data_IF_227157774562
#
_entry.id   IF_227157774562
#
_cell.length_a   1.000
_cell.length_b   1.000
_cell.length_c   1.000
_cell.angle_alpha   90.00
_cell.angle_beta   90.00
_cell.angle_gamma   90.00
#
_symmetry.space_group_name_H-M   'P 1'
#
loop_
_entity.id
_entity.type
_entity.pdbx_description
1 polymer ?
#
# COMPACT_ATOMS: atom_id res chain seq x y z
N UNK A 1 2.53 17.83 19.00
CA UNK A 1 3.11 16.31 19.02
C UNK A 1 2.33 15.65 17.68
N UNK A 2 3.17 14.67 17.15
CA UNK A 2 3.16 13.76 16.33
C UNK A 2 3.97 12.37 16.57
N UNK A 3 2.78 11.38 16.87
CA UNK A 3 3.38 10.28 16.56
C UNK A 3 3.29 9.77 15.42
N UNK A 4 4.69 9.14 15.05
CA UNK A 4 5.19 8.06 14.10
C UNK A 4 4.45 6.71 14.38
N UNK A 5 3.36 5.43 13.97
CA UNK A 5 3.10 4.59 14.65
C UNK A 5 4.70 3.29 14.83
N UNK A 6 5.32 2.31 15.56
CA UNK A 6 5.40 1.42 15.12
C UNK A 6 4.44 0.50 15.57
N UNK A 7 4.65 -1.19 15.75
CA UNK A 7 3.58 -2.06 15.92
C UNK A 7 4.16 -3.11 17.15
N UNK A 8 3.62 -3.90 17.74
CA UNK A 8 4.21 -5.09 18.79
C UNK A 8 5.17 -5.82 18.07
N UNK A 9 4.97 -6.22 17.08
CA UNK A 9 5.60 -7.36 16.06
C UNK A 9 7.33 -6.55 15.50
N UNK A 10 7.13 -5.25 15.71
CA UNK A 10 8.19 -4.50 15.37
C UNK A 10 8.66 -3.09 15.66
N UNK A 11 8.69 -3.04 17.25
CA UNK A 11 8.29 -1.97 17.62
C UNK A 11 9.28 -0.96 18.06
N UNK A 12 10.41 -1.21 17.41
CA UNK A 12 11.98 -0.62 17.20
C UNK A 12 11.35 0.39 15.58
N UNK A 13 11.82 1.79 15.74
CA UNK A 13 11.75 2.63 14.23
C UNK A 13 12.61 2.23 13.10
N UNK A 14 12.64 1.36 12.12
CA UNK A 14 13.09 1.37 11.28
C UNK A 14 13.88 2.56 11.14
N UNK A 15 15.34 2.38 10.77
CA UNK A 15 16.18 3.72 10.19
C UNK A 15 16.09 4.67 9.09
N UNK A 16 15.40 4.25 8.11
CA UNK A 16 15.19 5.07 7.05
C UNK A 16 13.80 6.25 7.96
N UNK A 17 13.00 5.82 8.65
CA UNK A 17 11.85 7.17 9.03
C UNK A 17 13.04 7.82 10.43
N UNK A 18 14.14 7.42 11.14
CA UNK A 18 14.94 8.33 11.57
C UNK A 18 14.94 10.02 11.09
N UNK A 19 15.31 9.81 9.78
CA UNK A 19 15.87 11.28 9.25
C UNK A 19 14.38 12.29 8.82
N UNK A 20 13.75 11.21 8.43
CA UNK A 20 12.01 11.93 9.04
C UNK A 20 11.54 12.80 10.11
N UNK A 21 11.56 11.65 10.89
CA UNK A 21 11.43 12.21 12.56
C UNK A 21 11.95 13.57 12.91
N UNK A 22 13.53 13.48 12.76
CA UNK A 22 14.51 14.69 13.09
C UNK A 22 14.16 15.62 12.27
N UNK A 23 13.68 15.50 11.03
CA UNK A 23 13.23 16.34 10.16
C UNK A 23 11.85 17.55 10.54
N UNK A 24 11.18 16.79 10.88
CA UNK A 24 10.09 17.05 11.37
C UNK A 24 10.28 17.84 13.14
N UNK A 25 11.01 17.20 13.78
CA UNK A 25 11.24 17.59 14.96
C UNK A 25 12.11 19.15 14.61
N UNK A 26 12.65 19.18 14.19
CA UNK A 26 13.69 20.54 13.71
C UNK A 26 12.57 21.40 13.02
N UNK A 27 11.51 20.93 12.26
CA UNK A 27 10.40 22.07 11.87
C UNK A 27 9.43 22.25 12.90
N UNK A 28 9.93 22.07 13.73
CA UNK A 28 9.07 22.54 15.07
C UNK A 28 7.65 21.54 15.51
N UNK A 29 8.11 20.22 14.70
CA UNK A 29 6.77 19.46 15.13
C UNK A 29 7.43 18.14 15.95
N UNK A 30 7.44 18.35 17.35
CA UNK A 30 7.68 17.31 17.92
C UNK A 30 6.93 15.88 17.75
N UNK A 31 8.30 15.13 17.51
CA UNK A 31 7.77 13.64 16.77
C UNK A 31 8.58 12.63 17.85
N UNK A 32 7.49 11.38 18.31
CA UNK A 32 8.27 10.15 18.59
C UNK A 32 7.55 8.89 17.62
N UNK A 33 7.85 7.87 18.30
CA UNK A 33 7.56 6.35 18.10
C UNK A 33 6.67 5.95 18.95
N UNK A 34 5.75 5.06 18.51
CA UNK A 34 4.85 4.31 19.48
C UNK A 34 4.49 2.95 18.78
N UNK A 35 3.84 2.12 19.37
CA UNK A 35 3.31 0.80 18.80
C UNK A 35 1.94 1.50 18.98
N UNK A 36 1.04 1.40 17.72
CA UNK A 36 -0.63 1.57 17.14
C UNK A 36 -1.00 0.82 18.87
N UNK A 37 -0.63 -0.25 19.01
CA UNK A 37 -1.72 -1.09 20.33
C UNK A 37 -1.66 -0.14 21.44
N UNK A 38 -0.61 0.28 21.71
CA UNK A 38 -0.33 1.60 22.61
C UNK A 38 -1.26 2.47 23.12
N UNK A 39 -1.68 2.82 21.95
CA UNK A 39 -3.02 3.91 21.47
C UNK A 39 -2.20 5.54 21.87
N UNK A 40 -1.74 5.57 21.32
CA UNK A 40 -0.73 6.89 21.52
C UNK A 40 -1.40 8.21 21.63
N UNK A 41 -1.48 8.96 22.43
CA UNK A 41 -1.89 10.00 22.99
C UNK A 41 -1.47 11.48 21.89
N UNK A 42 -0.98 11.41 21.19
CA UNK A 42 -0.47 12.64 20.08
C UNK A 42 -1.56 13.42 19.67
N UNK A 43 -1.77 14.61 19.25
CA UNK A 43 -2.94 15.20 18.76
C UNK A 43 -2.71 14.79 17.03
N UNK A 44 -2.08 14.30 16.59
CA UNK A 44 -1.59 14.00 15.18
C UNK A 44 -1.05 12.49 15.09
N UNK A 45 -1.51 11.73 14.47
CA UNK A 45 -0.78 10.50 13.81
C UNK A 45 -0.49 9.62 12.59
N UNK A 46 0.84 9.72 12.63
CA UNK A 46 1.16 9.30 11.29
C UNK A 46 1.56 7.79 11.25
N UNK A 47 0.73 6.96 10.32
CA UNK A 47 0.78 5.09 10.46
C UNK A 47 2.25 4.39 9.77
N UNK A 48 2.61 5.12 9.23
CA UNK A 48 4.04 4.34 8.58
C UNK A 48 4.27 3.45 9.01
N UNK A 49 4.23 2.86 10.29
CA UNK A 49 5.07 1.46 10.72
C UNK A 49 4.23 0.33 11.35
N UNK A 50 2.34 0.90 10.62
CA UNK A 50 1.44 -0.44 11.44
C UNK A 50 1.54 -1.77 10.62
N UNK A 51 2.74 -2.30 10.73
CA UNK A 51 2.60 -3.51 9.44
C UNK A 51 1.70 -4.78 10.06
N UNK A 52 1.71 -4.81 11.61
CA UNK A 52 1.00 -5.78 11.67
C UNK A 52 -0.75 -6.16 12.02
N UNK A 53 -1.10 -4.64 11.74
CA UNK A 53 -2.30 -4.20 11.76
C UNK A 53 -2.98 -5.83 11.03
N UNK A 54 -2.75 -5.86 9.43
CA UNK A 54 -3.17 -6.93 9.11
C UNK A 54 -3.69 -8.52 9.84
N UNK A 55 -3.02 -8.68 11.47
CA UNK A 55 -3.52 -9.83 11.61
C UNK A 55 -4.28 -9.27 13.07
N UNK A 56 -4.42 -8.01 13.20
CA UNK A 56 -5.54 -7.48 13.72
C UNK A 56 -6.54 -6.24 13.27
N UNK A 57 -6.96 -6.69 12.17
CA UNK A 57 -7.57 -5.28 11.20
C UNK A 57 -9.05 -4.78 11.77
N UNK A 58 -9.89 -5.62 12.34
CA UNK A 58 -10.85 -4.60 13.08
C UNK A 58 -10.42 -3.89 14.12
N UNK A 59 -9.71 -4.33 15.41
CA UNK A 59 -8.54 -3.72 16.31
C UNK A 59 -7.99 -2.04 16.02
N UNK A 60 -7.69 -2.50 14.75
CA UNK A 60 -6.74 -0.93 14.08
C UNK A 60 -7.67 -0.19 13.94
N UNK A 61 -9.00 -0.46 12.79
CA UNK A 61 -10.14 -0.02 12.12
C UNK A 61 -10.98 1.04 13.60
N UNK A 62 -10.72 0.09 14.33
CA UNK A 62 -11.96 0.71 15.57
C UNK A 62 -10.36 2.05 16.48
N UNK A 63 -9.94 1.42 16.36
CA UNK A 63 -8.75 2.13 16.76
C UNK A 63 -8.32 3.71 16.29
N UNK A 64 -8.57 3.55 14.97
CA UNK A 64 -8.56 4.86 13.88
C UNK A 64 -10.02 5.56 14.45
N UNK A 65 -11.12 5.15 14.18
CA UNK A 65 -12.63 5.37 14.42
C UNK A 65 -12.12 6.21 15.86
N UNK A 66 -11.81 5.34 16.78
CA UNK A 66 -11.88 6.17 18.35
C UNK A 66 -11.10 7.35 18.61
N UNK A 67 -9.86 7.10 17.86
CA UNK A 67 -8.67 7.83 17.68
C UNK A 67 -9.64 9.36 17.23
N UNK A 68 -9.92 9.23 16.03
CA UNK A 68 -10.42 10.52 15.77
C UNK A 68 -12.05 10.64 16.03
N UNK A 69 -12.17 10.31 17.05
CA UNK A 69 -13.67 10.94 17.90
C UNK A 69 -13.19 11.31 19.12
N UNK A 70 -12.21 10.72 19.30
CA UNK A 70 -11.61 11.88 20.71
C UNK A 70 -10.66 12.84 20.17
N UNK A 71 -10.63 13.62 18.80
CA UNK A 71 -10.29 14.69 18.28
C UNK A 71 -8.37 14.77 17.75
N UNK A 72 -8.20 13.26 17.76
CA UNK A 72 -6.64 13.23 17.17
C UNK A 72 -7.08 13.21 15.91
N UNK A 73 -6.05 13.73 15.10
CA UNK A 73 -5.62 13.75 13.54
C UNK A 73 -4.90 12.89 12.96
N UNK A 74 -4.97 12.13 11.95
CA UNK A 74 -4.11 11.39 11.07
C UNK A 74 -4.08 12.17 9.85
N UNK A 75 -2.91 11.89 9.46
CA UNK A 75 -1.95 12.77 8.25
C UNK A 75 -2.71 12.05 7.54
N UNK A 76 -2.91 11.05 7.27
CA UNK A 76 -4.26 10.39 6.29
C UNK A 76 -5.53 10.59 6.42
N UNK A 77 -6.64 11.30 5.86
CA UNK A 77 -7.89 10.90 6.02
C UNK A 77 -8.15 9.42 6.44
N UNK A 78 -8.87 9.34 8.07
CA UNK A 78 -9.36 7.64 8.93
C UNK A 78 -10.10 7.30 7.64
N UNK A 79 -11.22 7.86 7.39
CA UNK A 79 -12.21 6.95 5.91
C UNK A 79 -11.62 6.84 5.01
N UNK A 80 -10.20 7.09 4.08
CA UNK A 80 -9.68 6.61 3.13
C UNK A 80 -8.63 5.59 3.37
N UNK A 81 -7.70 5.64 4.78
CA UNK A 81 -7.37 4.62 5.73
C UNK A 81 -8.09 2.65 5.80
N UNK A 82 -9.04 3.55 6.46
CA UNK A 82 -9.99 2.41 6.66
C UNK A 82 -10.67 1.40 5.06
N UNK A 83 -10.69 2.49 4.46
CA UNK A 83 -11.64 1.32 2.61
C UNK A 83 -10.21 1.09 2.34
N UNK A 84 -9.02 1.65 2.53
CA UNK A 84 -7.80 1.47 1.82
C UNK A 84 -7.12 0.06 2.38
N UNK A 85 -6.85 -0.59 3.88
CA UNK A 85 -7.08 -1.48 4.56
C UNK A 85 -7.21 -2.96 3.76
N UNK A 86 -8.63 -2.65 2.79
CA UNK A 86 -9.08 -3.63 2.23
C UNK A 86 -9.00 -4.19 0.89
N UNK A 87 -8.33 -4.79 0.36
CA UNK A 87 -7.55 -4.66 -1.16
C UNK A 87 -9.00 -5.04 -2.35
N UNK A 88 -10.55 -5.17 -1.55
CA UNK A 88 -11.96 -4.73 -2.51
C UNK A 88 -11.72 -3.36 -3.22
N UNK A 89 -11.03 -2.25 -2.19
CA UNK A 89 -10.92 -1.40 -2.89
C UNK A 89 -10.01 -1.63 -4.27
N UNK A 90 -9.58 -2.31 -4.49
CA UNK A 90 -9.31 -2.42 -6.42
C UNK A 90 -10.27 -3.00 -7.36
N UNK A 91 -11.54 -3.55 -6.62
CA UNK A 91 -12.56 -3.45 -7.76
C UNK A 91 -13.31 -2.28 -7.59
N UNK A 92 -13.19 -1.39 -6.78
CA UNK A 92 -14.16 0.02 -6.63
C UNK A 92 -13.59 1.09 -7.66
N UNK A 93 -12.12 0.44 -7.26
CA UNK A 93 -11.27 1.79 -8.64
C UNK A 93 -11.40 0.95 -9.76
N UNK A 94 -11.40 0.06 -10.25
CA UNK A 94 -12.10 -0.29 -11.59
C UNK A 94 -13.56 0.29 -11.81
N UNK A 95 -14.26 0.15 -11.04
CA UNK A 95 -15.56 0.69 -11.31
C UNK A 95 -15.58 2.21 -11.15
N UNK A 96 -14.49 3.03 -10.64
CA UNK A 96 -14.02 4.36 -11.19
C UNK A 96 -13.72 4.17 -12.39
N UNK A 97 -12.89 3.63 -13.27
CA UNK A 97 -12.53 3.35 -14.11
C UNK A 97 -11.10 3.81 -14.35
N UNK A 98 -10.44 3.41 -12.95
CA UNK A 98 -9.16 3.39 -12.78
C UNK A 98 -8.39 1.90 -13.61
N UNK A 99 -7.07 2.27 -14.39
CA UNK A 99 -6.35 1.68 -14.99
C UNK A 99 -5.65 0.22 -13.95
N UNK A 100 -6.28 -0.31 -13.74
CA UNK A 100 -6.03 -1.26 -12.06
C UNK A 100 -5.63 -2.67 -13.25
N UNK A 101 -5.09 -3.70 -12.06
CA UNK A 101 -5.09 -5.06 -12.75
C UNK A 101 -6.46 -5.72 -12.19
N UNK A 102 -6.80 -6.66 -13.47
CA UNK A 102 -8.58 -7.02 -13.50
C UNK A 102 -9.10 -7.67 -12.10
N UNK A 103 -9.89 -7.12 -10.93
CA UNK A 103 -9.64 -7.54 -9.86
C UNK A 103 -11.02 -8.59 -9.79
N UNK A 104 -10.53 -9.64 -9.46
CA UNK A 104 -12.49 -10.25 -9.09
C UNK A 104 -12.13 -10.90 -7.48
N UNK A 105 -13.10 -10.15 -6.95
CA UNK A 105 -13.62 -10.44 -5.26
C UNK A 105 -13.98 -11.95 -5.32
N UNK A 106 -13.66 -12.80 -4.33
CA UNK A 106 -13.90 -14.05 -4.30
C UNK A 106 -14.15 -14.90 -2.92
N UNK A 107 -14.87 -15.90 -2.55
CA UNK A 107 -14.06 -17.13 -1.28
C UNK A 107 -12.98 -17.55 -2.30
N UNK A 108 -12.60 -18.46 -1.26
CA UNK A 108 -11.01 -19.28 -1.37
C UNK A 108 -11.00 -20.87 -1.74
N UNK A 109 -12.45 -21.19 -1.86
CA UNK A 109 -13.10 -22.08 -1.91
C UNK A 109 -12.50 -22.93 -3.62
N UNK A 110 -11.62 -23.58 -4.01
CA UNK A 110 -11.34 -24.11 -5.41
C UNK A 110 -12.11 -23.72 -6.79
N UNK A 111 -13.64 -24.42 -6.05
CA UNK A 111 -14.62 -24.66 -7.34
C UNK A 111 -14.91 -23.13 -7.73
N UNK A 112 -15.07 -22.06 -6.50
CA UNK A 112 -15.25 -20.67 -6.91
C UNK A 112 -13.66 -19.96 -7.59
N UNK A 113 -12.49 -20.34 -7.48
CA UNK A 113 -11.39 -19.86 -8.12
C UNK A 113 -11.63 -20.88 -9.74
N UNK A 114 -11.94 -21.83 -9.90
CA UNK A 114 -11.81 -22.52 -11.09
C UNK A 114 -13.21 -21.49 -11.76
N UNK A 115 -13.88 -21.56 -11.18
CA UNK A 115 -14.30 -20.39 -11.56
C UNK A 115 -14.72 -18.92 -12.49
N UNK A 116 -13.92 -18.66 -12.01
CA UNK A 116 -13.27 -17.15 -11.94
C UNK A 116 -12.11 -17.49 -13.34
N UNK A 117 -11.23 -17.87 -12.99
CA UNK A 117 -10.30 -18.40 -14.14
C UNK A 117 -10.98 -18.88 -15.57
N UNK A 118 -11.98 -19.71 -15.39
CA UNK A 118 -12.70 -20.18 -16.73
C UNK A 118 -13.31 -18.82 -17.27
N UNK A 119 -14.62 -18.21 -16.49
CA UNK A 119 -15.32 -16.87 -17.21
C UNK A 119 -14.47 -16.02 -17.25
N UNK A 120 -13.27 -15.76 -16.83
CA UNK A 120 -12.18 -14.60 -17.17
C UNK A 120 -11.09 -14.98 -18.24
N UNK A 121 -11.32 -16.44 -18.89
CA UNK A 121 -10.15 -16.97 -19.54
C UNK A 121 -8.94 -16.86 -18.91
N UNK A 122 -8.63 -16.88 -17.71
CA UNK A 122 -7.29 -16.25 -17.08
C UNK A 122 -6.68 -18.44 -16.88
N UNK A 123 -5.49 -18.37 -17.59
CA UNK A 123 -4.69 -19.41 -17.54
C UNK A 123 -4.04 -19.50 -16.29
N UNK A 124 -3.21 -18.38 -15.89
CA UNK A 124 -2.50 -18.06 -14.54
C UNK A 124 -3.24 -17.03 -13.50
N UNK A 125 -3.26 -17.53 -12.25
CA UNK A 125 -3.49 -15.78 -11.53
C UNK A 125 -3.00 -16.02 -10.40
N UNK A 126 -2.97 -14.34 -9.68
CA UNK A 126 -2.67 -14.57 -8.24
C UNK A 126 -3.95 -14.57 -7.51
N UNK A 127 -3.70 -14.86 -6.18
CA UNK A 127 -4.55 -14.99 -5.21
C UNK A 127 -4.11 -14.22 -4.33
N UNK A 128 -4.65 -12.90 -3.68
CA UNK A 128 -4.63 -12.44 -2.14
C UNK A 128 -5.22 -12.23 -1.42
N UNK A 129 -4.88 -12.55 0.06
CA UNK A 129 -6.12 -11.78 1.07
C UNK A 129 -6.72 -10.55 0.65
N UNK A 130 -7.99 -10.07 1.10
CA UNK A 130 -8.57 -9.12 1.10
C UNK A 130 -7.77 -8.49 1.80
N UNK A 131 -7.39 -8.85 3.34
CA UNK A 131 -6.76 -8.10 3.98
C UNK A 131 -5.66 -8.58 4.35
N UNK A 132 -3.98 -8.03 4.15
CA UNK A 132 -2.87 -8.57 4.04
C UNK A 132 -1.93 -7.67 3.65
N UNK A 133 -0.44 -7.60 4.18
CA UNK A 133 0.44 -6.79 3.80
C UNK A 133 1.88 -7.85 3.51
N UNK A 134 2.92 -7.25 3.35
CA UNK A 134 4.11 -7.73 2.94
C UNK A 134 4.07 -9.15 2.11
N UNK A 135 2.77 -9.24 1.18
CA UNK A 135 3.02 -10.51 0.71
C UNK A 135 2.51 -11.82 1.15
N UNK A 136 2.00 -11.74 2.22
CA UNK A 136 1.70 -12.74 3.21
C UNK A 136 0.66 -13.28 2.61
N UNK A 137 0.21 -14.38 2.24
CA UNK A 137 -0.93 -15.06 1.83
C UNK A 137 -0.97 -14.96 0.20
N UNK A 138 -0.04 -14.35 -0.60
CA UNK A 138 0.06 -14.68 -1.74
C UNK A 138 0.53 -15.69 -2.39
N UNK A 139 -0.24 -16.20 -3.53
CA UNK A 139 -0.40 -17.38 -3.91
C UNK A 139 -0.02 -17.06 -5.63
N UNK A 140 0.41 -17.64 -6.62
CA UNK A 140 0.17 -18.23 -7.74
C UNK A 140 -0.98 -19.69 -8.16
N UNK A 141 -1.72 -19.41 -8.77
CA UNK A 141 -3.04 -20.49 -9.45
C UNK A 141 -2.44 -20.69 -10.75
N UNK A 142 -2.70 -22.01 -10.72
CA UNK A 142 -3.06 -22.42 -12.77
C UNK A 142 -4.28 -22.93 -12.69
N UNK A 143 -5.29 -22.59 -13.86
CA UNK A 143 -6.28 -23.57 -14.35
C UNK A 143 -5.58 -25.20 -14.58
N UNK A 144 -7.18 -25.47 -13.48
CA UNK A 144 -6.77 -27.21 -14.10
C UNK A 144 -5.64 -27.52 -12.24
N UNK A 145 -4.86 -26.77 -12.07
CA UNK A 145 -4.21 -27.18 -10.64
C UNK A 145 -4.46 -25.79 -9.62
N UNK A 146 -5.75 -25.95 -9.27
CA UNK A 146 -5.97 -24.96 -8.11
C UNK A 146 -5.74 -25.77 -6.70
N UNK A 147 -4.80 -25.31 -5.91
CA UNK A 147 -4.45 -25.79 -4.77
C UNK A 147 -4.53 -24.23 -3.81
N UNK A 148 -5.14 -23.61 -2.89
CA UNK A 148 -4.98 -23.44 -1.75
C UNK A 148 -5.84 -23.86 -0.38
N UNK A 149 -5.47 -23.49 0.73
CA UNK A 149 -6.05 -23.82 1.99
C UNK A 149 -6.78 -22.64 2.42
N UNK A 150 -8.29 -22.88 2.48
CA UNK A 150 -9.05 -21.89 2.32
C UNK A 150 -8.95 -21.46 3.88
N UNK A 151 -8.64 -22.06 4.76
CA UNK A 151 -8.06 -21.60 6.43
C UNK A 151 -7.35 -20.48 6.38
N UNK A 152 -6.67 -20.63 5.53
CA UNK A 152 -5.59 -19.27 5.22
C UNK A 152 -6.20 -18.01 4.87
N UNK A 153 -7.70 -18.21 4.14
CA UNK A 153 -8.18 -16.50 3.59
C UNK A 153 -9.66 -16.55 4.74
N UNK A 154 -9.45 -16.53 5.74
CA UNK A 154 -10.75 -16.14 6.20
C UNK A 154 -11.91 -15.01 6.27
N UNK A 155 -10.90 -14.03 6.13
CA UNK A 155 -11.75 -12.87 5.18
C UNK A 155 -12.19 -12.98 3.73
N UNK A 156 -11.72 -13.56 2.89
CA UNK A 156 -12.03 -14.10 1.29
C UNK A 156 -10.54 -13.28 0.83
N UNK A 157 -10.61 -13.21 -0.65
CA UNK A 157 -9.91 -13.39 -1.45
C UNK A 157 -9.99 -12.57 -2.31
N UNK A 158 -8.79 -11.82 -3.31
CA UNK A 158 -8.94 -11.16 -4.77
C UNK A 158 -7.93 -12.00 -5.81
N UNK A 159 -8.77 -12.19 -6.98
CA UNK A 159 -8.28 -13.25 -7.69
C UNK A 159 -8.07 -12.23 -8.70
N UNK A 160 -6.41 -11.86 -9.33
CA UNK A 160 -5.69 -11.11 -10.17
C UNK A 160 -5.47 -12.00 -11.55
N UNK A 161 -5.56 -11.39 -12.45
CA UNK A 161 -4.54 -12.29 -13.60
C UNK A 161 -3.38 -12.52 -13.55
N UNK A 162 -2.34 -13.41 -13.87
CA UNK A 162 -1.22 -13.37 -13.51
C UNK A 162 -0.44 -12.08 -14.69
N UNK A 163 0.23 -10.98 -13.85
CA UNK A 163 1.00 -9.78 -15.05
C UNK A 163 2.39 -10.83 -15.37
N UNK A 164 2.85 -11.48 -16.89
CA UNK A 164 4.17 -11.95 -16.80
C UNK A 164 5.03 -10.79 -16.87
N UNK A 165 4.59 -9.67 -16.87
CA UNK A 165 5.62 -8.53 -17.52
C UNK A 165 6.17 -8.60 -15.78
N UNK A 166 5.60 -8.32 -15.11
CA UNK A 166 6.45 -8.37 -13.82
C UNK A 166 8.19 -9.12 -13.43
N UNK A 167 8.32 -10.21 -14.12
CA UNK A 167 9.59 -11.31 -14.01
C UNK A 167 10.32 -10.26 -15.27
N UNK A 168 10.26 -9.48 -15.70
CA UNK A 168 11.57 -8.53 -16.56
C UNK A 168 11.15 -7.30 -16.48
N UNK A 169 9.80 -6.81 -16.17
CA UNK A 169 9.38 -5.17 -15.61
C UNK A 169 9.77 -4.68 -14.18
N UNK A 170 9.77 -5.54 -13.39
CA UNK A 170 9.77 -5.41 -12.18
C UNK A 170 8.16 -4.68 -11.81
N UNK A 171 8.30 -4.23 -10.31
CA UNK A 171 7.66 -3.32 -10.06
C UNK A 171 7.54 -2.03 -9.71
N UNK A 172 6.96 -1.15 -10.25
CA UNK A 172 7.71 0.61 -9.87
C UNK A 172 6.44 0.97 -9.07
N UNK A 173 7.19 1.39 -7.81
CA UNK A 173 6.52 2.28 -6.76
C UNK A 173 6.24 3.78 -6.81
N UNK A 174 5.42 4.41 -7.25
CA UNK A 174 5.38 5.87 -7.64
C UNK A 174 4.98 6.21 -6.27
N UNK A 175 5.79 7.20 -5.78
CA UNK A 175 5.16 7.77 -4.55
C UNK A 175 5.22 9.39 -4.65
N UNK A 176 3.44 9.62 -4.18
CA UNK A 176 3.07 10.44 -3.90
C UNK A 176 2.99 11.75 -2.59
N UNK A 177 3.06 12.78 -2.40
CA UNK A 177 2.99 13.70 -1.37
C UNK A 177 2.56 15.10 -1.60
N UNK A 178 0.96 14.65 -0.68
CA UNK A 178 0.18 15.77 -1.24
C UNK A 178 -0.33 16.05 -2.41
N UNK A 179 -0.71 14.95 -2.72
CA UNK A 179 -0.83 14.58 -4.54
C UNK A 179 -0.23 14.64 -5.73
N UNK A 180 0.80 15.79 -5.05
CA UNK A 180 2.22 15.77 -6.04
C UNK A 180 2.79 14.12 -6.12
N UNK A 181 3.51 14.15 -7.31
CA UNK A 181 4.03 12.93 -7.48
C UNK A 181 5.99 13.39 -7.04
N UNK A 182 6.22 12.54 -6.04
CA UNK A 182 7.84 13.18 -5.31
C UNK A 182 8.99 12.20 -6.06
N UNK A 183 9.13 10.72 -6.51
CA UNK A 183 9.77 10.14 -6.97
C UNK A 183 9.31 8.82 -7.33
N UNK A 184 9.89 7.89 -7.68
CA UNK A 184 9.61 6.62 -7.85
C UNK A 184 10.75 5.22 -7.28
N UNK A 185 10.57 4.46 -7.44
CA UNK A 185 11.39 2.95 -7.37
C UNK A 185 11.10 1.73 -8.15
N UNK A 186 11.96 1.43 -8.27
CA UNK A 186 11.93 -0.05 -8.99
C UNK A 186 12.04 -1.38 -8.10
N UNK A 187 11.44 -2.06 -7.82
CA UNK A 187 11.16 -3.50 -7.03
C UNK A 187 11.42 -4.25 -8.46
N UNK A 188 12.51 -5.39 -7.90
CA UNK A 188 13.11 -6.23 -9.02
C UNK A 188 13.25 -7.05 -8.04
N UNK A 189 11.96 -8.68 -8.97
CA UNK A 189 12.41 -9.63 -8.15
C UNK A 189 13.60 -10.79 -8.67
N UNK A 190 13.99 -10.99 -7.62
CA UNK A 190 15.03 -12.22 -7.86
C UNK A 190 14.71 -13.24 -9.58
N UNK A 191 15.58 -13.90 -10.18
CA UNK A 191 15.11 -14.76 -11.36
C UNK A 191 14.39 -15.77 -10.81
N UNK A 192 13.53 -16.56 -11.33
CA UNK A 192 12.60 -17.30 -11.17
C UNK A 192 11.80 -16.90 -9.61
N UNK A 193 11.57 -15.11 -8.95
CA UNK A 193 10.41 -15.00 -8.44
C UNK A 193 9.61 -13.80 -9.34
N UNK A 194 8.81 -13.81 -8.56
CA UNK A 194 7.67 -13.03 -9.36
C UNK A 194 7.22 -12.10 -8.23
N UNK A 195 7.02 -12.34 -6.95
CA UNK A 195 6.47 -11.55 -6.25
C UNK A 195 7.41 -10.50 -5.52
N UNK A 196 7.39 -9.05 -6.24
CA UNK A 196 8.16 -7.67 -5.79
C UNK A 196 8.31 -7.35 -4.45
N UNK A 197 7.72 -8.08 -3.43
CA UNK A 197 7.43 -7.27 -1.96
C UNK A 197 9.14 -8.01 -1.63
N UNK A 198 9.52 -6.71 -0.43
CA UNK A 198 10.75 -6.75 -0.08
C UNK A 198 11.34 -7.88 0.72
N UNK A 199 10.21 -8.49 1.45
CA UNK A 199 10.37 -9.96 1.89
C UNK A 199 10.77 -10.87 0.93
N UNK A 200 10.83 -11.06 0.01
CA UNK A 200 11.21 -12.04 -1.34
C UNK A 200 12.72 -12.05 -1.58
N UNK A 201 13.70 -10.57 -1.60
CA UNK A 201 14.97 -10.33 -1.54
C UNK A 201 15.21 -9.50 -2.45
N UNK A 202 13.71 -8.51 -3.24
CA UNK A 202 13.97 -7.27 -4.21
C UNK A 202 15.05 -6.96 -4.13
N UNK A 203 15.51 -6.19 -5.07
CA UNK A 203 16.40 -5.08 -5.49
C UNK A 203 15.88 -3.74 -5.96
N UNK A 204 15.82 -3.17 -4.98
CA UNK A 204 15.46 -1.96 -4.97
C UNK A 204 15.89 -0.29 -5.69
N UNK A 205 15.90 -0.14 -6.37
CA UNK A 205 16.67 1.07 -7.11
C UNK A 205 15.72 2.16 -7.28
N UNK A 206 16.24 3.23 -7.22
CA UNK A 206 15.26 4.58 -7.65
C UNK A 206 15.13 4.30 -9.45
N UNK A 207 14.21 5.04 -9.36
CA UNK A 207 13.06 4.95 -11.06
C UNK A 207 12.79 6.35 -11.65
N UNK A 208 13.05 5.71 -12.85
CA UNK A 208 12.57 7.66 -14.09
C UNK A 208 11.03 6.50 -14.60
N UNK A 209 9.94 6.81 -14.20
CA UNK A 209 9.04 6.26 -14.96
C UNK A 209 8.64 6.89 -15.55
N UNK A 210 7.80 6.42 -17.26
CA UNK A 210 6.96 7.66 -18.28
C UNK A 210 6.39 8.92 -17.81
N UNK A 211 6.43 9.86 -17.97
CA UNK A 211 5.30 11.19 -17.47
C UNK A 211 3.76 10.51 -17.83
N UNK A 212 3.51 9.58 -18.72
CA UNK A 212 2.53 8.88 -18.82
C UNK A 212 1.72 7.92 -17.51
N UNK A 213 2.88 6.99 -17.05
CA UNK A 213 2.80 6.33 -15.89
C UNK A 213 2.47 7.08 -14.97
N UNK A 214 3.28 8.34 -14.57
CA UNK A 214 2.69 9.19 -13.73
C UNK A 214 1.75 9.90 -13.62
N UNK A 215 1.37 10.07 -14.71
CA UNK A 215 -0.68 10.67 -15.14
C UNK A 215 -1.48 9.91 -15.00
N UNK A 216 -1.10 8.35 -15.50
CA UNK A 216 -2.15 7.51 -14.82
C UNK A 216 -2.14 7.81 -13.47
N UNK A 217 -1.08 7.24 -12.48
CA UNK A 217 -1.22 7.52 -11.15
C UNK A 217 -1.73 8.26 -10.61
N UNK A 218 -1.80 9.97 -11.32
CA UNK A 218 -2.39 11.01 -10.67
C UNK A 218 -3.20 10.94 -11.21
N UNK A 219 -4.46 10.54 -12.00
CA UNK A 219 -5.47 10.03 -12.40
C UNK A 219 -5.97 9.15 -11.08
N UNK A 220 -5.93 8.33 -11.09
CA UNK A 220 -5.82 7.60 -10.14
C UNK A 220 -6.22 7.92 -8.39
N UNK A 221 -5.43 9.00 -8.02
CA UNK A 221 -5.63 9.66 -6.85
C UNK A 221 -6.83 10.44 -7.09
N UNK A 222 -6.83 11.57 -8.02
CA UNK A 222 -8.05 12.31 -8.44
C UNK A 222 -9.09 11.51 -8.27
N UNK A 223 -9.27 10.07 -8.14
CA UNK A 223 -10.78 9.57 -8.23
C UNK A 223 -10.82 9.53 -6.64
N UNK A 224 -9.82 9.41 -5.92
CA UNK A 224 -10.40 9.53 -4.26
C UNK A 224 -11.27 10.44 -3.81
N UNK A 225 -11.88 10.14 -2.61
CA UNK A 225 -12.73 11.37 -2.13
C UNK A 225 -12.20 12.56 -1.86
N UNK A 226 -11.14 12.68 -1.50
CA UNK A 226 -9.69 12.90 -0.46
C UNK A 226 -8.69 13.18 -1.07
N UNK A 227 -7.41 14.08 -1.57
CA UNK A 227 -6.24 13.86 -1.69
C UNK A 227 -5.90 13.67 -0.85
N UNK A 228 -4.93 12.23 -0.58
CA UNK A 228 -4.14 11.89 0.50
C UNK A 228 -2.70 12.67 0.95
N UNK A 229 -2.07 12.97 2.19
CA UNK A 229 -1.01 13.47 2.42
C UNK A 229 0.32 12.72 1.36
N UNK A 230 -0.11 11.38 1.70
CA UNK A 230 0.81 10.43 1.33
C UNK A 230 0.20 9.40 0.52
N UNK A 231 0.44 9.05 -0.81
CA UNK A 231 0.18 7.79 -0.91
C UNK A 231 1.63 7.00 -1.76
N UNK A 232 1.76 5.65 -1.94
CA UNK A 232 2.17 4.86 -2.96
C UNK A 232 1.31 4.33 -3.89
N UNK A 233 1.80 3.97 -5.06
CA UNK A 233 1.32 3.02 -6.28
C UNK A 233 2.02 3.17 -6.60
N UNK A 234 1.92 1.26 -6.45
CA UNK A 234 2.61 -0.15 -6.86
C UNK A 234 1.62 -0.49 -8.35
N UNK A 235 2.97 -0.55 -9.02
CA UNK A 235 2.14 -0.70 -10.65
C UNK A 235 3.22 -1.88 -11.65
N UNK A 236 2.55 -2.57 -12.47
CA UNK A 236 3.97 -3.19 -13.73
C UNK A 236 3.68 -2.40 -14.41
N UNK A 237 4.64 -1.55 -15.61
CA UNK A 237 4.97 -0.65 -16.54
C UNK A 237 4.87 -2.15 -18.03
N UNK A 238 3.61 -1.86 -18.85
CA UNK A 238 3.31 -2.89 -19.59
C UNK A 238 3.92 -1.06 -21.03
N UNK A 239 5.09 -1.44 -21.29
CA UNK A 239 5.07 -0.30 -22.43
C UNK A 239 4.96 1.37 -21.36
N UNK A 240 4.57 2.03 -21.88
CA UNK A 240 4.91 3.36 -21.13
C UNK A 240 3.62 3.35 -20.20
N UNK A 241 2.51 2.25 -20.03
CA UNK A 241 1.57 2.21 -19.47
C UNK A 241 1.61 1.39 -18.37
N UNK A 242 1.30 2.31 -16.43
CA UNK A 242 0.83 1.51 -15.98
C UNK A 242 -0.04 0.72 -15.33
N UNK A 243 0.15 -0.48 -15.24
CA UNK A 243 -1.09 -0.77 -14.69
C UNK A 243 -1.02 -1.19 -13.06
N UNK A 244 -2.20 -0.72 -12.23
CA UNK A 244 -1.98 -1.11 -10.95
C UNK A 244 -2.13 -2.01 -10.66
N UNK A 245 -1.19 -2.47 -9.68
CA UNK A 245 -1.09 -3.51 -8.48
C UNK A 245 -1.70 -3.43 -7.31
N UNK A 246 -1.67 -2.48 -6.41
CA UNK A 246 -1.92 -2.10 -4.86
C UNK A 246 -1.42 -0.34 -5.07
N UNK A 247 -2.85 0.15 -4.10
CA UNK A 247 -2.62 1.49 -3.87
C UNK A 247 -2.58 1.35 -1.98
N UNK A 248 -1.33 1.93 -1.72
CA UNK A 248 -1.27 1.95 -0.05
C UNK A 248 -1.13 3.35 -0.04
N UNK A 249 -2.14 3.42 1.21
CA UNK A 249 -2.44 4.44 2.18
C UNK A 249 -2.22 4.91 3.26
N UNK A 250 -1.92 3.77 4.20
CA UNK A 250 -1.99 3.13 5.56
C UNK A 250 -0.48 2.97 6.01
N UNK A 251 0.45 2.87 5.84
CA UNK A 251 1.46 2.19 6.52
C UNK A 251 2.77 2.13 4.96
N UNK A 252 2.86 2.76 3.57
CA UNK A 252 3.66 2.63 2.82
C UNK A 252 4.58 2.52 3.35
N UNK A 253 6.03 1.67 2.54
CA UNK A 253 7.33 1.88 2.60
C UNK A 253 7.44 3.13 1.80
N UNK A 254 7.82 4.63 2.48
CA UNK A 254 7.86 5.66 1.12
C UNK A 254 9.01 6.20 0.57
N UNK A 255 10.27 5.19 0.67
CA UNK A 255 11.06 5.33 0.10
C UNK A 255 12.04 6.46 0.07
N UNK A 256 11.79 7.22 0.95
CA UNK A 256 12.26 8.82 1.19
C UNK A 256 13.92 9.24 0.76
N UNK A 257 14.51 8.04 1.36
CA UNK A 257 16.22 8.00 1.00
C UNK A 257 16.37 8.15 -0.05
N UNK A 258 15.55 7.74 -1.51
CA UNK A 258 15.95 7.44 -2.90
C UNK A 258 16.12 8.67 -3.47
N UNK A 259 15.53 10.08 -2.82
CA UNK A 259 15.43 11.27 -3.44
C UNK A 259 15.81 12.06 -2.73
N UNK A 260 16.71 13.43 -3.25
CA UNK A 260 17.57 14.00 -2.15
C UNK A 260 16.13 14.86 -1.26
N UNK A 261 14.89 15.69 -2.16
CA UNK A 261 14.38 16.33 -1.67
C UNK A 261 12.82 15.31 -0.31
N UNK A 262 13.00 14.40 -1.02
CA UNK A 262 11.41 13.56 -0.58
C UNK A 262 11.52 13.88 1.10
N UNK A 263 12.21 13.95 2.11
CA UNK A 263 11.65 13.84 3.33
C UNK A 263 11.39 15.61 3.82
N UNK A 264 12.04 16.61 3.10
CA UNK A 264 11.86 17.98 3.25
C UNK A 264 10.09 18.16 2.63
N UNK A 265 9.81 17.26 1.64
CA UNK A 265 8.50 17.53 0.96
C UNK A 265 7.76 16.54 1.76
N UNK A 266 7.20 15.34 2.44
CA UNK A 266 7.06 14.44 3.31
C UNK A 266 6.63 15.75 4.64
N UNK A 267 7.87 16.86 5.06
CA UNK A 267 7.84 17.41 6.19
C UNK A 267 6.59 18.63 5.73
N UNK A 268 6.42 18.91 4.65
CA UNK A 268 5.68 19.98 3.86
C UNK A 268 4.47 19.72 3.96
N UNK A 269 3.98 18.03 3.57
CA UNK A 269 2.81 17.14 3.52
C UNK A 269 2.26 17.28 5.01
N UNK A 270 2.89 16.82 5.72
CA UNK A 270 2.33 16.85 7.11
C UNK A 270 2.40 17.89 7.80
N UNK A 271 2.96 18.95 7.46
CA UNK A 271 2.81 20.49 8.26
C UNK A 271 1.15 20.89 7.53
N UNK A 272 1.01 21.17 6.21
CA UNK A 272 -0.28 21.34 5.54
C UNK A 272 -1.18 20.44 6.50
N UNK A 273 -1.46 19.21 6.72
CA UNK A 273 -2.38 18.66 7.88
C UNK A 273 -2.76 19.00 8.76
N UNK A 274 -1.43 19.61 9.49
CA UNK A 274 -1.24 19.95 10.86
C UNK A 274 -1.75 21.41 11.18
N UNK A 275 -1.66 22.32 9.93
CA UNK A 275 -2.15 23.59 9.85
C UNK A 275 -3.63 24.29 9.75
N UNK A 276 -4.15 23.41 8.71
CA UNK A 276 -5.60 22.81 8.49
C UNK A 276 -6.24 22.39 9.49
#
# INVERSE_FOLDING_TARGET
>A
MLTITTCLAYPEPPSNLLPLADALTQNGIPTAFAPWQHRPKSAFILPLCAWDYAAEPEAFGQWLTEAQACGQRFINPVGLMRWNMDKRYLCDLAEWGADVIPSVQTSSEKEKLEEVLESRGWREAVVKPVIGQSGRGVAKIRAGEVSLKAEDYPQGIIVQPYIREIETAGETSLVFLDGRFSHAVLRMPPQGEWRANSAYGVAVSPAAPPEKAIETARQILSMLPEIPAYARIDGTLIGDRLLLNELELVEPALYLHTAENAVADMVQAVKRVIAG
#
